data_IF_415206728820
#
_entry.id   IF_415206728820
#
_cell.length_a   1.000
_cell.length_b   1.000
_cell.length_c   1.000
_cell.angle_alpha   90.00
_cell.angle_beta   90.00
_cell.angle_gamma   90.00
#
_symmetry.space_group_name_H-M   'P 1'
#
loop_
_entity.id
_entity.type
_entity.pdbx_description
1 polymer ?
#
# COMPACT_ATOMS: atom_id res chain seq x y z
N UNK A 1 -49.09 -33.39 21.01
CA UNK A 1 -47.42 -33.70 21.15
C UNK A 1 -47.20 -34.78 19.54
N UNK A 2 -46.09 -33.42 18.47
CA UNK A 2 -46.21 -34.51 17.05
C UNK A 2 -45.04 -33.56 16.87
N UNK A 3 -43.86 -34.66 17.61
CA UNK A 3 -42.50 -33.71 17.18
C UNK A 3 -42.38 -34.83 15.49
N UNK A 4 -42.36 -33.89 14.68
CA UNK A 4 -41.75 -34.70 13.28
C UNK A 4 -40.53 -34.57 13.65
N UNK A 5 -40.01 -35.52 13.61
CA UNK A 5 -38.77 -36.00 13.85
C UNK A 5 -37.69 -35.78 12.55
N UNK A 6 -36.73 -34.02 12.45
CA UNK A 6 -36.94 -33.63 11.29
C UNK A 6 -35.22 -34.23 11.18
N UNK A 7 -35.29 -35.55 10.76
CA UNK A 7 -33.54 -36.22 10.23
C UNK A 7 -32.28 -35.05 9.63
N UNK A 8 -33.46 -34.31 8.74
CA UNK A 8 -32.49 -33.49 8.08
C UNK A 8 -31.71 -32.15 9.12
N UNK A 9 -32.60 -31.79 9.85
CA UNK A 9 -31.78 -30.71 11.05
C UNK A 9 -31.18 -31.65 11.63
N UNK A 10 -31.01 -33.02 12.56
CA UNK A 10 -30.11 -33.24 13.29
C UNK A 10 -28.81 -33.99 12.69
N UNK A 11 -29.09 -34.61 11.08
CA UNK A 11 -27.95 -34.41 10.81
C UNK A 11 -27.23 -32.99 10.43
N UNK A 12 -27.68 -32.14 10.45
CA UNK A 12 -27.10 -30.68 10.07
C UNK A 12 -25.98 -30.64 11.53
N UNK A 13 -27.38 -30.36 12.40
CA UNK A 13 -26.32 -30.36 13.69
C UNK A 13 -25.01 -31.42 14.42
N UNK A 14 -25.23 -32.31 13.52
CA UNK A 14 -24.30 -33.49 13.89
C UNK A 14 -22.89 -33.26 12.98
N UNK A 15 -23.31 -32.96 11.50
CA UNK A 15 -22.10 -32.21 11.01
C UNK A 15 -21.61 -30.87 11.24
N UNK A 16 -22.12 -30.12 12.30
CA UNK A 16 -21.48 -28.95 12.49
C UNK A 16 -20.48 -28.93 13.23
N UNK A 17 -21.49 -29.94 15.09
CA UNK A 17 -20.61 -30.26 15.34
C UNK A 17 -19.00 -31.11 15.78
N UNK A 18 -19.67 -32.52 14.12
CA UNK A 18 -17.87 -33.05 14.05
C UNK A 18 -17.03 -32.04 13.39
N UNK A 19 -17.42 -30.87 12.60
CA UNK A 19 -16.82 -30.11 12.05
C UNK A 19 -15.91 -29.01 12.71
N UNK A 20 -16.87 -28.54 13.74
CA UNK A 20 -16.82 -26.96 14.74
C UNK A 20 -16.49 -27.41 15.54
N UNK A 21 -16.41 -28.16 16.42
CA UNK A 21 -16.09 -28.54 17.85
C UNK A 21 -14.94 -29.68 17.73
N UNK A 22 -15.19 -31.00 17.17
CA UNK A 22 -14.13 -31.78 17.04
C UNK A 22 -13.13 -31.93 16.11
N UNK A 23 -13.30 -30.48 15.05
CA UNK A 23 -12.21 -30.27 14.09
C UNK A 23 -12.06 -31.21 12.91
N UNK A 24 -12.99 -32.37 12.71
CA UNK A 24 -12.96 -33.05 12.13
C UNK A 24 -13.18 -32.87 10.43
N UNK A 25 -12.30 -33.14 9.50
CA UNK A 25 -12.22 -32.78 7.80
C UNK A 25 -13.58 -33.36 7.27
N UNK A 26 -13.73 -32.67 6.57
CA UNK A 26 -15.19 -33.01 5.62
C UNK A 26 -15.06 -34.44 5.17
N UNK A 27 -13.97 -34.73 4.38
CA UNK A 27 -13.55 -36.00 4.43
C UNK A 27 -13.87 -37.17 5.41
N UNK A 28 -13.50 -36.65 6.60
CA UNK A 28 -13.72 -37.72 7.87
C UNK A 28 -14.96 -37.63 8.13
N UNK A 29 -15.78 -36.88 7.84
CA UNK A 29 -17.23 -36.87 8.48
C UNK A 29 -18.36 -37.54 7.25
N UNK A 30 -17.22 -37.42 6.16
CA UNK A 30 -18.17 -38.29 5.31
C UNK A 30 -18.22 -39.47 5.35
N UNK A 31 -16.87 -39.74 5.94
CA UNK A 31 -16.34 -41.23 5.58
C UNK A 31 -17.10 -41.87 7.05
N UNK A 32 -17.32 -41.03 8.33
CA UNK A 32 -18.51 -41.68 9.40
C UNK A 32 -19.28 -41.83 8.88
N UNK A 33 -20.16 -40.90 8.64
CA UNK A 33 -21.89 -40.92 8.29
C UNK A 33 -22.14 -41.06 7.10
N UNK A 34 -20.71 -42.22 6.12
CA UNK A 34 -21.34 -42.61 5.31
C UNK A 34 -22.36 -41.21 4.20
N UNK A 35 -22.01 -40.49 3.95
CA UNK A 35 -22.34 -39.82 2.93
C UNK A 35 -21.44 -38.54 1.92
N UNK A 36 -21.98 -38.29 1.05
CA UNK A 36 -20.92 -37.52 0.05
C UNK A 36 -20.31 -35.84 0.83
N UNK A 37 -18.97 -35.71 0.10
CA UNK A 37 -18.66 -34.67 0.73
C UNK A 37 -19.37 -33.31 0.23
N UNK A 38 -19.62 -33.31 -0.35
CA UNK A 38 -20.55 -32.45 -1.28
C UNK A 38 -21.91 -31.81 -0.79
N UNK A 39 -22.60 -33.36 -0.06
CA UNK A 39 -23.26 -32.84 0.74
C UNK A 39 -23.05 -32.82 2.61
N UNK A 40 -21.96 -33.22 2.92
CA UNK A 40 -21.71 -31.95 3.87
C UNK A 40 -21.03 -30.52 4.09
N UNK A 41 -20.76 -30.14 2.69
CA UNK A 41 -20.52 -28.75 2.67
C UNK A 41 -21.85 -28.14 2.30
N UNK A 42 -22.81 -28.80 1.59
CA UNK A 42 -24.19 -28.08 1.60
C UNK A 42 -24.84 -28.10 3.03
N UNK A 43 -24.28 -28.65 4.16
CA UNK A 43 -25.21 -28.66 5.26
C UNK A 43 -24.32 -27.93 6.21
N UNK A 44 -23.01 -27.81 6.03
CA UNK A 44 -22.23 -26.60 6.77
C UNK A 44 -22.90 -24.94 6.55
N UNK A 45 -22.76 -25.11 4.95
CA UNK A 45 -23.31 -23.79 4.26
C UNK A 45 -24.20 -23.69 5.09
N UNK A 46 -25.38 -24.28 5.12
CA UNK A 46 -26.91 -24.25 5.80
C UNK A 46 -26.79 -23.82 7.04
N UNK A 47 -26.36 -24.14 7.64
CA UNK A 47 -25.69 -24.58 9.71
C UNK A 47 -25.98 -23.20 9.73
N UNK A 48 -24.69 -22.10 8.69
CA UNK A 48 -24.65 -20.84 8.82
C UNK A 48 -25.66 -20.01 8.41
N UNK A 49 -26.39 -20.56 7.11
CA UNK A 49 -27.64 -19.35 6.35
C UNK A 49 -28.68 -19.41 7.89
N UNK A 50 -28.76 -20.59 8.66
CA UNK A 50 -30.02 -20.58 9.08
C UNK A 50 -29.44 -20.61 10.79
N UNK A 51 -28.32 -19.65 11.43
CA UNK A 51 -27.89 -19.17 12.55
C UNK A 51 -27.63 -20.67 13.37
N UNK A 52 -27.77 -21.86 13.38
CA UNK A 52 -26.89 -22.80 13.67
C UNK A 52 -25.49 -22.44 14.19
N UNK A 53 -24.98 -22.11 13.42
CA UNK A 53 -23.44 -21.66 13.89
C UNK A 53 -23.53 -19.97 13.44
N UNK A 54 -22.71 -19.39 14.37
CA UNK A 54 -22.61 -17.76 13.95
C UNK A 54 -21.33 -17.64 14.92
N UNK A 55 -20.97 -17.06 14.22
CA UNK A 55 -19.21 -16.64 14.34
C UNK A 55 -19.21 -15.61 15.26
N UNK A 56 -18.46 -15.47 16.23
CA UNK A 56 -17.98 -13.54 16.89
C UNK A 56 -16.99 -13.27 16.74
N UNK A 57 -16.46 -12.39 15.85
CA UNK A 57 -15.06 -11.71 15.88
C UNK A 57 -15.10 -10.41 16.69
N UNK A 58 -14.09 -10.51 17.50
CA UNK A 58 -13.88 -9.03 18.20
C UNK A 58 -13.87 -8.02 17.64
N UNK A 59 -14.85 -7.23 18.52
CA UNK A 59 -15.33 -6.15 17.21
C UNK A 59 -14.47 -5.37 16.86
N UNK A 60 -13.30 -4.72 17.47
CA UNK A 60 -12.30 -4.10 16.84
C UNK A 60 -11.51 -4.11 15.68
N UNK A 61 -11.36 -5.67 15.41
CA UNK A 61 -10.81 -6.12 14.01
C UNK A 61 -12.12 -6.10 13.01
N UNK A 62 -13.28 -6.66 13.25
CA UNK A 62 -14.21 -7.01 12.30
C UNK A 62 -14.45 -5.56 11.51
N UNK A 63 -14.69 -4.70 12.41
CA UNK A 63 -15.07 -2.69 12.06
C UNK A 63 -13.87 -2.55 10.40
N UNK A 64 -12.42 -2.82 10.92
CA UNK A 64 -11.14 -3.08 10.05
C UNK A 64 -11.37 -3.55 8.79
N UNK A 65 -11.45 -5.30 9.21
CA UNK A 65 -11.79 -6.00 8.12
C UNK A 65 -12.98 -5.88 6.92
N UNK A 66 -14.06 -5.59 7.40
CA UNK A 66 -15.80 -4.75 6.81
C UNK A 66 -14.96 -3.87 6.04
N UNK A 67 -14.53 -2.89 6.40
CA UNK A 67 -13.67 -1.07 6.20
C UNK A 67 -13.14 -1.56 4.72
N UNK A 68 -11.84 -2.58 5.05
CA UNK A 68 -10.96 -3.33 3.92
C UNK A 68 -11.90 -3.81 2.87
N UNK A 69 -12.87 -4.19 3.04
CA UNK A 69 -13.80 -5.02 1.93
C UNK A 69 -14.19 -3.69 1.30
N UNK A 70 -14.98 -2.73 2.10
CA UNK A 70 -16.38 -1.80 1.45
C UNK A 70 -14.68 -1.12 0.72
N UNK A 71 -13.82 -0.75 0.56
CA UNK A 71 -12.68 -0.10 -0.04
C UNK A 71 -12.19 -0.71 -1.21
N UNK A 72 -12.03 -2.03 -0.75
CA UNK A 72 -11.23 -2.97 -2.30
C UNK A 72 -12.89 -2.83 -3.03
N UNK A 73 -14.05 -2.96 -2.64
CA UNK A 73 -15.19 -3.12 -4.31
C UNK A 73 -15.23 -1.86 -4.09
N UNK A 74 -15.28 -0.86 -3.80
CA UNK A 74 -15.54 0.92 -4.19
C UNK A 74 -14.46 1.30 -4.87
N UNK A 75 -13.24 0.81 -4.84
CA UNK A 75 -12.30 1.61 -5.57
C UNK A 75 -11.29 0.72 -6.63
N UNK A 76 -12.14 -0.51 -6.48
CA UNK A 76 -11.85 -1.78 -7.50
C UNK A 76 -9.86 -2.10 -6.99
N UNK A 77 -9.55 -1.51 -5.96
CA UNK A 77 -8.52 -2.55 -5.34
C UNK A 77 -7.67 -4.01 -5.47
N UNK A 78 -6.78 -3.97 -5.55
CA UNK A 78 -6.33 -5.87 -5.53
C UNK A 78 -6.66 -6.16 -4.32
N UNK A 79 -5.80 -5.32 -3.36
CA UNK A 79 -5.72 -5.41 -1.98
C UNK A 79 -5.09 -4.28 -1.29
N UNK A 80 -5.86 -4.26 0.20
CA UNK A 80 -5.50 -3.28 0.94
C UNK A 80 -5.53 -3.33 2.32
N UNK A 81 -4.63 -3.09 3.34
CA UNK A 81 -4.24 -3.13 4.69
C UNK A 81 -4.50 -2.13 5.46
N UNK A 82 -5.49 -1.66 5.91
CA UNK A 82 -5.61 -0.78 7.19
C UNK A 82 -5.49 -1.37 8.40
N UNK A 83 -4.25 -0.09 9.26
CA UNK A 83 -3.43 -0.36 10.41
C UNK A 83 -4.56 0.34 11.20
N UNK A 84 -4.53 -0.78 12.50
CA UNK A 84 -4.86 0.34 13.66
C UNK A 84 -5.09 1.84 14.15
N UNK A 85 -5.66 2.89 14.56
CA UNK A 85 -5.25 3.84 14.92
C UNK A 85 -4.10 4.47 16.02
N UNK A 86 -3.09 5.14 16.13
CA UNK A 86 -1.90 5.40 16.58
C UNK A 86 -2.44 6.96 17.57
N UNK A 87 -1.51 7.10 17.98
CA UNK A 87 -1.43 7.83 19.19
C UNK A 87 -0.89 9.38 18.56
N UNK A 88 -0.01 9.57 17.47
CA UNK A 88 0.84 10.39 17.15
C UNK A 88 0.72 10.50 15.77
N UNK A 89 0.76 11.60 14.86
CA UNK A 89 1.47 11.67 13.50
C UNK A 89 2.67 10.59 13.11
N UNK A 90 3.86 10.62 14.40
CA UNK A 90 4.77 10.30 14.08
C UNK A 90 4.86 8.57 14.02
N UNK A 91 4.57 8.41 14.81
CA UNK A 91 4.22 6.57 15.08
C UNK A 91 3.00 5.84 14.08
N UNK A 92 1.97 7.20 13.44
CA UNK A 92 1.37 7.28 12.28
C UNK A 92 2.58 6.24 11.05
N UNK A 93 3.41 7.27 10.56
CA UNK A 93 4.24 7.03 9.23
C UNK A 93 5.16 6.02 9.82
N UNK A 94 5.31 5.90 11.17
CA UNK A 94 6.28 4.50 11.47
C UNK A 94 5.84 3.20 11.24
N UNK A 95 4.41 3.54 12.29
CA UNK A 95 3.26 2.36 11.44
C UNK A 95 3.35 1.63 10.55
N UNK A 96 2.92 2.94 9.51
CA UNK A 96 2.59 2.70 8.41
C UNK A 96 3.73 1.65 7.57
N UNK A 97 4.53 2.29 7.56
CA UNK A 97 6.02 1.94 7.20
C UNK A 97 6.66 0.70 7.13
N UNK A 98 6.18 0.06 8.86
CA UNK A 98 6.00 -0.97 9.69
C UNK A 98 5.37 -2.17 8.86
N UNK A 99 4.14 -2.01 8.58
CA UNK A 99 2.75 -2.96 7.73
C UNK A 99 3.43 -3.13 6.40
N UNK A 100 3.45 -1.79 5.82
CA UNK A 100 3.75 -1.92 4.02
C UNK A 100 5.36 -2.43 3.83
N UNK A 101 6.17 -2.42 4.61
CA UNK A 101 7.49 -3.51 4.45
C UNK A 101 7.23 -4.54 4.94
N UNK A 102 6.33 -5.10 5.61
CA UNK A 102 5.75 -6.13 5.93
C UNK A 102 5.19 -6.68 5.11
N UNK A 103 4.38 -6.25 4.29
CA UNK A 103 3.56 -6.61 3.26
C UNK A 103 4.62 -6.89 1.98
N UNK A 104 5.37 -6.02 1.67
CA UNK A 104 6.02 -6.15 0.58
C UNK A 104 6.99 -7.45 0.54
N UNK A 105 7.22 -7.50 2.06
CA UNK A 105 8.97 -8.58 2.12
C UNK A 105 8.42 -10.02 2.17
N UNK A 106 6.92 -9.96 2.43
CA UNK A 106 6.24 -11.73 2.18
C UNK A 106 6.03 -11.75 0.50
N UNK A 107 6.60 -10.71 -0.08
CA UNK A 107 5.97 -10.84 -1.79
C UNK A 107 7.11 -10.75 -2.54
N UNK A 108 8.58 -9.95 -2.23
CA UNK A 108 9.51 -9.79 -2.92
C UNK A 108 10.31 -11.54 -3.06
N UNK A 109 10.84 -11.52 -3.99
CA UNK A 109 11.88 -12.54 -4.33
C UNK A 109 13.36 -11.83 -4.57
N UNK A 110 14.75 -13.01 -3.91
CA UNK A 110 16.11 -12.50 -4.84
C UNK A 110 16.07 -11.80 -5.69
N UNK A 111 16.80 -10.96 -5.92
CA UNK A 111 16.92 -9.94 -6.56
C UNK A 111 15.34 -8.70 -7.47
N UNK A 112 14.52 -9.05 -7.04
CA UNK A 112 13.29 -7.65 -6.78
C UNK A 112 13.57 -6.43 -6.80
N UNK A 113 13.33 -5.84 -7.90
CA UNK A 113 13.42 -4.51 -7.58
C UNK A 113 12.25 -3.44 -7.40
N UNK A 114 12.46 -2.43 -6.89
CA UNK A 114 11.92 -2.03 -5.93
C UNK A 114 11.55 -0.39 -6.28
N UNK A 115 10.79 0.04 -7.23
CA UNK A 115 10.18 2.07 -7.30
C UNK A 115 10.13 2.16 -5.98
N UNK A 116 11.02 3.41 -5.67
CA UNK A 116 10.60 3.82 -4.59
C UNK A 116 10.52 5.82 -4.39
N UNK A 117 9.36 5.91 -3.99
CA UNK A 117 8.85 7.38 -4.44
C UNK A 117 9.64 8.41 -3.54
N UNK A 118 9.69 9.83 -3.10
CA UNK A 118 10.46 10.73 -2.30
C UNK A 118 9.15 10.62 -0.79
N UNK A 119 9.50 10.85 0.02
CA UNK A 119 9.12 11.15 1.15
C UNK A 119 9.34 10.62 2.47
N UNK A 120 8.84 11.04 3.80
CA UNK A 120 9.41 10.15 4.90
C UNK A 120 8.63 8.88 5.25
N UNK A 121 7.34 8.67 4.67
CA UNK A 121 6.94 7.12 4.87
C UNK A 121 7.81 6.35 4.14
N UNK A 122 7.88 6.41 2.41
CA UNK A 122 8.66 5.57 1.66
C UNK A 122 10.11 4.89 2.16
N UNK A 123 10.61 6.67 2.42
CA UNK A 123 12.22 6.32 3.20
C UNK A 123 12.06 5.02 4.67
N UNK A 124 11.13 5.51 5.53
CA UNK A 124 11.12 4.39 6.62
C UNK A 124 10.57 3.05 6.34
N UNK A 125 9.77 3.04 4.83
CA UNK A 125 9.55 1.60 4.32
C UNK A 125 10.77 0.93 3.93
N UNK A 126 11.70 2.12 3.29
CA UNK A 126 13.03 1.63 2.93
C UNK A 126 13.98 0.90 3.99
N UNK A 127 13.93 1.95 4.60
CA UNK A 127 14.81 1.57 6.10
C UNK A 127 14.59 -0.14 6.70
N UNK A 128 12.95 -0.14 6.98
CA UNK A 128 12.40 -1.70 7.88
C UNK A 128 12.78 -2.77 6.66
N UNK A 129 12.37 -2.42 5.52
CA UNK A 129 13.17 -3.59 4.29
C UNK A 129 13.94 -3.62 4.18
N UNK A 130 14.94 -3.19 4.30
CA UNK A 130 16.98 -3.01 4.08
C UNK A 130 17.47 -3.52 5.72
N UNK A 131 16.59 -3.41 6.56
CA UNK A 131 17.09 -4.61 7.80
C UNK A 131 16.62 -5.60 8.10
N UNK A 132 15.46 -6.13 7.39
CA UNK A 132 14.88 -7.17 7.66
C UNK A 132 14.90 -8.19 6.32
N UNK A 133 15.10 -8.07 5.15
CA UNK A 133 15.93 -8.45 4.24
C UNK A 133 16.80 -9.36 4.65
N UNK A 134 17.10 -10.75 4.10
CA UNK A 134 18.13 -11.84 4.09
C UNK A 134 19.01 -11.18 2.56
N UNK A 135 18.49 -10.80 2.14
CA UNK A 135 19.17 -10.59 0.69
C UNK A 135 19.30 -9.41 0.35
N UNK A 136 19.97 -8.84 -0.47
CA UNK A 136 20.16 -7.06 -0.79
C UNK A 136 19.05 -6.77 -1.92
N UNK A 137 17.90 -6.16 -1.56
CA UNK A 137 17.10 -5.51 -2.49
C UNK A 137 17.25 -4.37 -3.33
N UNK A 138 17.13 -4.58 -4.80
CA UNK A 138 17.22 -3.39 -5.64
C UNK A 138 15.83 -2.28 -5.47
N UNK A 139 16.30 -1.11 -4.99
CA UNK A 139 15.43 0.01 -4.85
C UNK A 139 16.23 0.98 -6.06
N UNK A 140 15.30 1.68 -6.61
CA UNK A 140 15.40 2.77 -8.04
C UNK A 140 14.16 3.64 -7.05
N UNK A 141 14.98 4.87 -7.35
CA UNK A 141 14.78 6.18 -7.18
C UNK A 141 13.50 6.57 -8.42
N UNK A 142 12.37 7.03 -7.83
CA UNK A 142 11.05 7.42 -8.91
C UNK A 142 11.64 8.96 -9.15
N UNK A 143 12.37 9.97 -8.15
CA UNK A 143 13.21 11.43 -8.22
C UNK A 143 14.16 11.77 -8.28
N UNK A 144 14.89 12.55 -8.81
CA UNK A 144 15.69 13.55 -8.20
C UNK A 144 16.32 13.68 -6.97
N UNK A 145 17.21 13.98 -6.04
CA UNK A 145 17.10 14.41 -4.75
C UNK A 145 17.72 12.95 -4.20
N UNK A 146 19.04 12.56 -4.33
CA UNK A 146 19.79 11.70 -3.59
C UNK A 146 20.02 12.03 -2.56
N UNK A 147 20.19 12.83 -1.57
CA UNK A 147 20.70 12.48 -0.32
C UNK A 147 19.41 12.28 0.56
N UNK A 148 17.89 12.24 -0.13
CA UNK A 148 16.52 12.18 0.46
C UNK A 148 16.46 10.22 1.08
N UNK A 149 17.04 9.71 -0.18
CA UNK A 149 17.43 7.87 -0.15
C UNK A 149 17.86 7.67 0.86
N UNK A 150 19.16 8.02 1.51
CA UNK A 150 20.11 7.58 2.35
C UNK A 150 19.75 7.62 3.64
N UNK A 151 19.26 6.36 4.38
CA UNK A 151 18.46 6.07 5.50
C UNK A 151 19.34 6.85 6.82
N UNK A 152 18.59 7.51 7.56
CA UNK A 152 19.29 8.13 9.02
C UNK A 152 19.39 6.31 9.70
N UNK A 153 20.34 5.78 9.61
CA UNK A 153 19.95 4.11 10.02
C UNK A 153 21.47 4.29 11.26
N UNK A 154 20.92 4.10 12.60
CA UNK A 154 21.90 3.80 13.29
C UNK A 154 22.38 2.16 13.42
N UNK A 155 21.67 1.66 12.06
CA UNK A 155 21.87 -0.18 11.78
C UNK A 155 22.84 -0.25 11.21
N UNK A 156 23.79 -0.91 11.75
CA UNK A 156 24.89 -1.71 11.13
C UNK A 156 24.85 -2.75 10.05
N UNK A 157 23.42 -3.16 9.14
CA UNK A 157 22.70 -3.77 8.52
C UNK A 157 21.80 -3.43 7.76
N UNK A 158 22.22 -3.17 6.42
CA UNK A 158 21.55 -2.52 5.34
C UNK A 158 21.89 -2.79 3.82
N UNK A 159 20.60 -3.92 3.35
CA UNK A 159 20.37 -4.98 2.57
C UNK A 159 20.01 -4.15 1.28
N UNK A 160 20.13 -3.46 0.99
CA UNK A 160 19.47 -2.27 -0.49
C UNK A 160 21.03 -1.85 -1.08
N UNK A 161 20.64 -2.38 -2.31
CA UNK A 161 21.60 -1.56 -3.86
C UNK A 161 20.59 -0.78 -4.33
N UNK A 162 21.07 0.82 -3.64
CA UNK A 162 20.13 1.79 -4.48
C UNK A 162 20.51 2.86 -6.02
N UNK A 163 19.78 2.61 -6.64
CA UNK A 163 19.79 3.35 -7.93
C UNK A 163 19.37 4.59 -7.78
N UNK A 164 20.10 5.38 -7.54
CA UNK A 164 19.42 6.53 -7.28
C UNK A 164 19.32 8.00 -8.61
N UNK A 165 19.04 8.75 -9.06
CA UNK A 165 18.97 9.51 -10.09
C UNK A 165 19.81 10.31 -9.89
N UNK A 166 21.25 10.64 -10.69
CA UNK A 166 22.05 11.85 -9.72
C UNK A 166 21.67 13.28 -10.16
N UNK A 167 20.84 13.86 -9.51
CA UNK A 167 20.36 15.31 -9.61
C UNK A 167 19.74 15.77 -9.10
N UNK A 168 19.56 16.93 -8.48
CA UNK A 168 17.84 17.28 -7.44
C UNK A 168 17.16 17.15 -8.09
N UNK A 169 15.98 17.42 -6.88
CA UNK A 169 14.66 16.80 -7.62
C UNK A 169 14.15 18.35 -7.97
N UNK A 170 14.33 19.12 -7.58
CA UNK A 170 13.98 20.59 -8.37
C UNK A 170 15.14 21.03 -9.47
N UNK A 171 14.96 21.22 -10.88
CA UNK A 171 16.13 21.77 -11.31
C UNK A 171 15.76 23.20 -11.92
N UNK A 172 16.94 23.74 -12.21
CA UNK A 172 16.99 25.31 -12.27
C UNK A 172 16.28 26.19 -13.36
N UNK A 173 16.06 25.30 -14.43
CA UNK A 173 15.48 25.11 -15.63
C UNK A 173 14.57 24.22 -16.42
N UNK A 174 13.56 24.48 -17.04
CA UNK A 174 13.30 23.57 -17.66
C UNK A 174 14.01 22.76 -19.02
N UNK A 175 14.95 23.67 -19.57
CA UNK A 175 15.72 22.90 -20.36
C UNK A 175 16.91 22.19 -20.08
N UNK A 176 17.47 22.93 -18.77
CA UNK A 176 18.30 21.34 -17.97
C UNK A 176 17.59 20.19 -17.57
N UNK A 177 16.56 20.17 -16.94
CA UNK A 177 15.35 18.99 -17.04
C UNK A 177 15.70 18.42 -18.59
N UNK A 178 15.33 18.58 -19.35
CA UNK A 178 15.14 17.59 -21.40
C UNK A 178 16.59 17.43 -21.20
N UNK A 179 17.40 18.17 -21.06
CA UNK A 179 19.31 17.84 -21.54
C UNK A 179 19.56 16.54 -20.72
N UNK A 180 19.27 16.52 -18.95
CA UNK A 180 19.59 15.78 -18.30
C UNK A 180 18.53 14.33 -18.10
N UNK A 181 17.07 14.21 -18.87
CA UNK A 181 16.70 13.20 -19.08
C UNK A 181 17.23 11.91 -20.56
N UNK A 182 18.09 13.38 -20.95
CA UNK A 182 19.08 12.35 -22.63
C UNK A 182 20.22 11.98 -21.82
N UNK A 183 20.92 12.02 -20.71
CA UNK A 183 21.80 11.43 -20.29
C UNK A 183 21.72 9.60 -19.59
N UNK A 184 22.80 9.46 -20.20
CA UNK A 184 22.48 7.72 -20.13
C UNK A 184 22.42 7.16 -18.86
N UNK A 185 23.05 7.76 -17.98
CA UNK A 185 22.91 7.33 -16.63
C UNK A 185 21.07 7.38 -15.71
N UNK A 186 20.71 8.63 -16.64
CA UNK A 186 19.57 8.92 -16.25
C UNK A 186 18.04 8.07 -17.28
N UNK A 187 19.12 7.54 -18.24
CA UNK A 187 17.78 6.82 -19.03
C UNK A 187 18.03 5.36 -18.85
N UNK A 188 19.10 5.06 -18.09
CA UNK A 188 19.43 3.62 -17.50
C UNK A 188 18.52 3.31 -16.33
N UNK A 189 18.37 4.06 -15.27
CA UNK A 189 17.75 4.04 -13.97
C UNK A 189 16.09 4.53 -14.93
N UNK A 190 15.96 4.70 -14.87
CA UNK A 190 14.50 5.10 -16.00
C UNK A 190 14.21 3.97 -16.93
N UNK A 191 15.04 3.13 -17.36
CA UNK A 191 14.73 1.81 -17.98
C UNK A 191 14.56 0.25 -16.86
N UNK A 192 15.34 1.13 -16.27
CA UNK A 192 15.40 -0.43 -14.63
C UNK A 192 13.89 -0.39 -13.88
N UNK A 193 13.49 1.13 -13.63
CA UNK A 193 12.12 1.36 -13.30
C UNK A 193 10.95 0.74 -13.56
N UNK A 194 10.86 0.64 -15.44
CA UNK A 194 10.18 0.21 -15.92
C UNK A 194 9.86 -1.57 -15.59
N UNK A 195 11.10 -2.49 -15.13
CA UNK A 195 11.07 -3.71 -15.29
C UNK A 195 10.89 -4.18 -13.34
N UNK A 196 10.32 -2.94 -12.75
CA UNK A 196 10.07 -3.18 -11.17
C UNK A 196 9.21 -4.01 -10.85
N UNK A 197 9.22 -4.83 -9.65
CA UNK A 197 8.50 -5.84 -9.28
C UNK A 197 7.16 -4.93 -8.36
N UNK A 198 7.10 -3.84 -7.91
CA UNK A 198 7.29 -2.85 -7.22
C UNK A 198 6.89 -1.77 -7.31
N UNK A 199 6.14 -0.52 -7.06
CA UNK A 199 6.01 0.74 -6.85
C UNK A 199 5.88 0.55 -5.44
N UNK A 200 6.18 1.70 -4.71
CA UNK A 200 6.24 2.54 -3.76
C UNK A 200 6.14 3.47 -3.97
N UNK A 201 4.99 4.49 -3.43
CA UNK A 201 4.64 6.07 -3.41
C UNK A 201 4.18 5.97 -2.26
N UNK A 202 4.20 7.75 -1.46
CA UNK A 202 3.84 8.41 -0.84
C UNK A 202 2.72 9.47 -1.47
N UNK A 203 1.56 9.33 -0.44
CA UNK A 203 0.57 10.36 -0.96
C UNK A 203 0.89 11.46 -0.52
N UNK A 204 1.43 12.82 -0.54
CA UNK A 204 1.48 14.12 0.39
C UNK A 204 0.41 14.71 0.47
N UNK A 205 -0.15 15.50 1.29
CA UNK A 205 -1.05 16.21 1.57
C UNK A 205 -0.56 17.77 1.66
N UNK A 206 -1.36 18.78 0.98
CA UNK A 206 -0.70 20.76 1.16
C UNK A 206 -0.64 20.57 2.52
N UNK A 207 -0.22 20.93 3.35
CA UNK A 207 0.18 21.34 5.00
C UNK A 207 1.77 21.74 5.05
N UNK A 208 2.03 22.58 6.04
CA UNK A 208 3.34 23.51 6.38
C UNK A 208 4.58 22.27 6.94
N UNK A 209 3.74 20.82 7.02
CA UNK A 209 4.55 19.61 7.20
C UNK A 209 5.12 18.80 6.38
N UNK A 210 5.04 19.18 5.35
CA UNK A 210 5.23 18.40 4.19
C UNK A 210 6.88 18.06 4.03
N UNK A 211 6.78 16.70 3.66
CA UNK A 211 8.63 16.19 3.94
C UNK A 211 9.19 17.38 2.81
N UNK A 212 8.75 17.75 1.58
CA UNK A 212 9.03 19.04 0.51
C UNK A 212 9.78 20.64 1.06
N UNK A 213 8.80 20.75 2.13
CA UNK A 213 9.33 21.91 2.72
C UNK A 213 10.17 21.37 4.07
N UNK A 214 9.59 20.78 4.78
CA UNK A 214 11.13 19.96 6.02
C UNK A 214 12.63 20.05 5.77
N UNK A 215 12.73 19.56 3.78
CA UNK A 215 13.72 19.46 3.71
C UNK A 215 14.26 20.66 2.44
N UNK A 216 13.68 21.48 3.04
CA UNK A 216 13.89 23.32 1.83
C UNK A 216 14.12 22.98 0.86
N UNK A 217 13.22 21.81 -0.19
CA UNK A 217 13.48 21.85 -1.50
C UNK A 217 12.24 23.02 -2.02
N UNK A 218 10.70 23.20 -1.35
CA UNK A 218 10.32 24.43 -1.95
C UNK A 218 10.19 25.36 -0.73
N UNK A 219 10.22 26.74 -0.74
CA UNK A 219 9.67 27.28 0.07
C UNK A 219 8.67 27.45 0.40
N UNK A 220 8.05 27.83 1.53
CA UNK A 220 6.88 28.30 2.55
C UNK A 220 6.09 28.98 1.40
N UNK A 221 6.19 30.23 0.50
CA UNK A 221 5.72 30.99 -0.64
C UNK A 221 5.75 30.28 -1.93
N UNK A 222 6.18 29.09 -2.14
CA UNK A 222 6.07 28.82 -3.76
C UNK A 222 5.08 27.95 -3.12
N UNK A 223 5.28 27.12 -1.65
CA UNK A 223 3.71 26.36 -1.21
C UNK A 223 2.50 26.37 -1.13
N UNK A 224 2.33 28.05 -0.80
CA UNK A 224 1.37 28.88 -0.30
C UNK A 224 0.58 29.25 -1.95
N UNK A 225 1.60 29.23 -2.89
CA UNK A 225 1.23 29.73 -4.46
C UNK A 225 0.67 28.27 -4.66
N UNK A 226 1.29 27.37 -4.28
CA UNK A 226 0.33 26.13 -5.21
C UNK A 226 -1.01 26.02 -4.34
N UNK A 227 -1.03 25.83 -3.50
CA UNK A 227 -2.40 26.14 -2.85
C UNK A 227 -3.38 26.76 -3.17
N UNK A 228 -3.08 28.25 -3.20
CA UNK A 228 -3.75 29.01 -4.02
C UNK A 228 -4.22 28.61 -5.67
N UNK A 229 -3.52 27.71 -6.24
CA UNK A 229 -3.52 26.99 -7.04
C UNK A 229 -4.64 26.17 -7.70
N UNK A 230 -4.97 25.67 -6.33
CA UNK A 230 -6.36 24.56 -5.98
C UNK A 230 -5.31 23.34 -5.90
N UNK A 231 -3.75 23.25 -5.65
CA UNK A 231 -3.20 22.28 -5.01
C UNK A 231 -3.42 21.28 -3.76
N UNK A 232 -4.18 19.97 -4.00
CA UNK A 232 -5.01 19.71 -2.59
C UNK A 232 -3.65 18.30 -2.22
N UNK A 233 -3.11 17.95 -3.15
CA UNK A 233 -1.86 16.91 -2.51
C UNK A 233 -0.87 16.82 -3.57
N UNK A 234 0.24 15.66 -3.56
CA UNK A 234 0.86 15.49 -4.33
C UNK A 234 1.35 13.99 -4.26
N UNK A 235 1.71 13.25 -5.70
CA UNK A 235 2.62 12.06 -5.44
C UNK A 235 3.50 12.73 -6.33
N UNK A 236 4.82 11.52 -5.70
CA UNK A 236 6.21 11.90 -6.19
C UNK A 236 6.47 13.50 -6.85
N UNK A 237 5.99 13.84 -5.75
CA UNK A 237 6.03 16.04 -5.94
C UNK A 237 5.32 16.86 -7.03
N UNK A 238 4.70 15.71 -7.97
CA UNK A 238 3.56 16.39 -8.88
C UNK A 238 2.20 16.17 -7.84
N UNK A 239 2.12 18.52 -8.07
CA UNK A 239 0.87 18.18 -7.01
C UNK A 239 -0.31 18.01 -8.04
N UNK A 240 -1.80 18.08 -7.42
CA UNK A 240 -2.54 17.58 -7.87
C UNK A 240 -3.90 18.61 -7.37
N UNK A 241 -4.89 19.17 -8.00
CA UNK A 241 -6.02 19.81 -7.75
C UNK A 241 -7.34 18.60 -6.93
N UNK A 242 -8.06 18.74 -6.86
CA UNK A 242 -9.54 18.08 -5.90
C UNK A 242 -10.40 17.07 -7.11
N UNK A 243 -9.40 17.61 -8.22
CA UNK A 243 -10.04 16.02 -9.37
C UNK A 243 -9.23 15.09 -9.64
N UNK A 244 -8.05 15.49 -9.42
CA UNK A 244 -6.89 14.45 -9.50
C UNK A 244 -5.79 15.32 -10.72
N UNK A 245 -6.44 16.32 -11.29
CA UNK A 245 -5.34 17.05 -12.53
C UNK A 245 -4.34 17.25 -11.70
N UNK A 246 -3.12 17.60 -12.39
CA UNK A 246 -2.10 17.81 -12.04
C UNK A 246 -2.31 19.79 -12.38
N UNK A 247 -1.69 20.27 -11.56
CA UNK A 247 -1.42 21.78 -11.34
C UNK A 247 -0.27 22.37 -11.97
N UNK A 248 -0.35 23.24 -13.53
CA UNK A 248 0.35 23.59 -14.51
C UNK A 248 1.13 24.84 -13.98
N UNK A 249 2.48 24.47 -13.56
CA UNK A 249 3.18 25.01 -13.13
C UNK A 249 4.57 25.52 -13.59
N UNK A 250 5.66 26.25 -13.43
CA UNK A 250 6.81 26.30 -14.11
C UNK A 250 7.58 25.50 -12.94
N UNK A 251 7.34 24.93 -11.92
CA UNK A 251 8.08 23.88 -10.62
C UNK A 251 7.83 22.51 -11.75
N UNK A 252 6.70 22.27 -12.01
CA UNK A 252 6.26 20.96 -12.64
C UNK A 252 7.00 20.72 -14.35
N UNK A 253 7.50 21.76 -14.75
CA UNK A 253 8.53 22.10 -16.04
C UNK A 253 9.85 21.35 -15.10
N UNK A 254 10.30 21.52 -14.50
CA UNK A 254 11.63 21.49 -13.60
C UNK A 254 11.83 20.14 -12.92
N UNK A 255 10.81 19.83 -12.77
CA UNK A 255 10.77 18.59 -11.57
C UNK A 255 11.16 17.34 -12.59
N UNK A 256 12.66 16.58 -11.64
CA UNK A 256 12.85 15.62 -12.30
C UNK A 256 12.51 14.23 -11.15
N UNK A 257 10.97 14.20 -11.71
CA UNK A 257 10.02 13.45 -11.12
C UNK A 257 9.87 12.12 -12.38
N UNK A 258 9.43 10.91 -12.37
CA UNK A 258 8.27 9.76 -12.51
C UNK A 258 7.05 10.49 -12.68
N UNK A 259 6.68 10.43 -13.85
CA UNK A 259 5.09 10.56 -13.83
C UNK A 259 4.36 9.24 -13.24
N UNK A 260 3.50 9.11 -12.65
CA UNK A 260 2.78 7.85 -11.80
C UNK A 260 2.22 6.92 -13.31
N UNK A 261 1.22 8.22 -13.92
CA UNK A 261 0.48 7.14 -15.27
C UNK A 261 1.49 6.93 -16.39
N UNK A 262 3.11 6.71 -16.56
CA UNK A 262 3.46 6.03 -17.62
C UNK A 262 3.93 4.53 -17.40
N UNK A 263 2.87 4.21 -15.86
CA UNK A 263 3.94 2.67 -15.58
C UNK A 263 2.18 1.63 -16.05
N UNK A 264 1.73 1.36 -17.39
CA UNK A 264 0.62 0.62 -17.38
C UNK A 264 0.72 -0.74 -16.70
N UNK A 265 1.45 -1.54 -16.12
CA UNK A 265 2.22 -2.97 -15.50
C UNK A 265 2.71 -3.62 -14.20
N UNK A 266 2.83 -1.90 -13.68
CA UNK A 266 3.89 -1.79 -12.22
C UNK A 266 2.56 -2.51 -11.03
N UNK A 267 2.64 -3.29 -10.35
CA UNK A 267 1.86 -3.28 -8.95
C UNK A 267 2.49 -2.51 -8.47
N UNK A 268 1.59 -1.22 -7.97
CA UNK A 268 2.14 -0.07 -7.20
C UNK A 268 0.99 -0.42 -5.68
N UNK A 269 2.51 -0.63 -4.94
CA UNK A 269 1.82 -0.28 -3.30
C UNK A 269 1.53 1.16 -3.08
N UNK A 270 0.65 2.21 -2.59
CA UNK A 270 0.90 2.64 -2.39
C UNK A 270 0.47 3.34 -0.54
N UNK A 271 1.48 3.64 0.06
CA UNK A 271 1.05 3.85 1.48
C UNK A 271 0.47 5.32 1.99
N UNK A 272 -0.59 5.04 2.90
CA UNK A 272 -1.42 6.19 2.84
C UNK A 272 -1.39 6.82 4.25
N UNK A 273 -1.16 7.98 4.40
CA UNK A 273 -1.86 8.83 5.71
C UNK A 273 -3.13 8.83 5.68
N UNK A 274 -4.26 8.59 6.05
CA UNK A 274 -5.39 8.86 5.91
C UNK A 274 -5.95 9.80 7.06
N UNK A 275 -5.41 10.90 7.02
CA UNK A 275 -6.31 12.52 7.95
C UNK A 275 -7.58 12.31 7.33
N UNK A 276 -8.42 13.16 8.23
CA UNK A 276 -9.92 13.22 8.23
C UNK A 276 -9.59 14.24 6.37
N UNK A 277 -8.50 15.47 6.27
CA UNK A 277 -8.10 16.09 4.96
C UNK A 277 -7.60 15.13 4.11
N UNK A 278 -7.20 13.90 4.32
CA UNK A 278 -6.54 13.50 2.47
C UNK A 278 -8.00 11.94 2.25
N UNK A 279 -9.06 11.88 2.50
CA UNK A 279 -10.05 11.13 2.07
C UNK A 279 -9.99 11.35 1.23
N UNK A 280 -10.66 13.04 0.57
CA UNK A 280 -10.93 13.29 -0.81
C UNK A 280 -10.22 13.30 -1.78
N UNK A 281 -8.92 12.94 -1.53
CA UNK A 281 -7.72 13.09 -2.47
C UNK A 281 -7.76 11.48 -3.06
N UNK A 282 -8.11 10.39 -2.07
CA UNK A 282 -7.94 9.03 -2.06
C UNK A 282 -9.07 8.65 -3.16
N UNK A 283 -10.03 9.48 -3.62
CA UNK A 283 -11.42 8.94 -4.81
C UNK A 283 -11.19 9.58 -6.06
N UNK A 284 -9.96 9.68 -6.24
CA UNK A 284 -9.40 10.65 -7.74
C UNK A 284 -8.10 9.63 -8.68
N UNK A 285 -7.77 8.46 -7.87
CA UNK A 285 -6.70 7.65 -8.63
C UNK A 285 -7.19 6.28 -8.49
#
# INVERSE_FOLDING_TARGET
MDSNYNYEEELNDQIAWYYYIENLTQQEIAKILGINRIKILRLLDKAKENGLITFQIRNSNAKRFHMENTFKELFHLNDILIIPSVPSSDSLNDSLAQAASMYINQRIKENSYINMGYGDTPSRILNYLAQRSESPINVISLTGGVNYYLPNTESNVFNARLHLIPCPLILSSSFIMEELKKETAIQRISKMALISDFTVVGIGGVDTNATIIKNSILTPDDYLLLKKQGAVGDILSHFIDINGNLIDTDLEKRLMSRHSRTSKNITTLSAWQVVRTRLKQFMLY
#
